data_IF_981506307856
#
_entry.id   IF_981506307856
#
_cell.length_a   1.000
_cell.length_b   1.000
_cell.length_c   1.000
_cell.angle_alpha   90.00
_cell.angle_beta   90.00
_cell.angle_gamma   90.00
#
_symmetry.space_group_name_H-M   'P 1'
#
loop_
_entity.id
_entity.type
_entity.pdbx_description
1 polymer ?
#
# COMPACT_ATOMS: atom_id res chain seq x y z
N UNK A 1 -2.12 17.20 29.91
CA UNK A 1 -2.01 16.26 28.64
C UNK A 1 -3.24 16.50 28.30
N UNK A 2 -4.00 17.25 27.74
CA UNK A 2 -4.90 18.16 26.75
C UNK A 2 -5.31 16.31 25.84
N UNK A 3 -6.65 15.34 26.37
CA UNK A 3 -5.87 14.37 25.50
C UNK A 3 -7.49 14.98 24.34
N UNK A 4 -6.66 15.72 23.15
CA UNK A 4 -7.19 16.32 22.35
C UNK A 4 -7.64 14.58 21.28
N UNK A 5 -9.09 14.94 21.45
CA UNK A 5 -9.83 13.88 20.85
C UNK A 5 -9.70 13.97 19.46
N UNK A 6 -9.35 12.61 18.99
CA UNK A 6 -9.02 12.64 17.12
C UNK A 6 -10.29 12.55 16.80
N UNK A 7 -10.13 13.47 15.67
CA UNK A 7 -10.90 13.18 14.20
C UNK A 7 -11.10 12.15 13.79
N UNK A 8 -12.53 11.84 13.27
CA UNK A 8 -12.77 10.52 12.80
C UNK A 8 -11.99 11.19 11.01
N UNK A 9 -11.54 9.92 10.26
CA UNK A 9 -11.18 10.45 9.15
C UNK A 9 -12.44 9.73 8.21
N UNK A 10 -13.31 10.51 8.10
CA UNK A 10 -14.45 10.90 6.97
C UNK A 10 -13.92 10.87 5.28
N UNK A 11 -13.92 10.01 4.60
CA UNK A 11 -13.73 10.04 3.15
C UNK A 11 -12.10 9.93 3.17
N UNK A 12 -11.50 9.79 3.85
CA UNK A 12 -9.67 9.67 4.09
C UNK A 12 -9.66 7.90 3.95
N UNK A 13 -8.96 7.63 2.94
CA UNK A 13 -8.42 6.06 2.71
C UNK A 13 -7.15 5.80 2.24
N UNK A 14 -6.69 7.02 2.88
CA UNK A 14 -5.04 7.14 2.45
C UNK A 14 -4.48 6.50 4.08
N UNK A 15 -3.43 6.29 4.14
CA UNK A 15 -2.48 5.75 5.90
C UNK A 15 -1.94 7.28 6.28
N UNK A 16 -1.27 7.66 5.11
CA UNK A 16 -0.34 8.40 5.05
C UNK A 16 -0.97 9.78 5.65
N UNK A 17 -2.26 9.82 4.69
CA UNK A 17 -3.34 11.00 5.18
C UNK A 17 -3.47 11.03 6.54
N UNK A 18 -3.84 10.24 6.72
CA UNK A 18 -4.34 9.18 8.55
C UNK A 18 -3.58 9.84 9.42
N UNK A 19 -2.27 9.62 9.42
CA UNK A 19 -1.76 9.58 10.36
C UNK A 19 -0.99 11.20 10.46
N UNK A 20 -0.66 11.69 8.92
CA UNK A 20 -0.28 13.33 9.23
C UNK A 20 -1.08 13.72 9.93
N UNK A 21 -2.29 13.97 9.28
CA UNK A 21 -3.77 14.64 9.61
C UNK A 21 -4.27 13.87 11.32
N UNK A 22 -3.27 13.42 11.88
CA UNK A 22 -3.38 13.26 13.49
C UNK A 22 -5.05 12.47 13.51
N UNK A 23 -5.64 11.97 12.48
CA UNK A 23 -7.32 11.26 12.54
C UNK A 23 -7.19 9.84 13.70
N UNK A 24 -7.87 9.40 13.89
CA UNK A 24 -8.58 8.12 14.46
C UNK A 24 -7.89 7.28 13.94
N UNK A 25 -7.14 6.51 14.19
CA UNK A 25 -6.51 4.88 13.36
C UNK A 25 -6.81 3.64 14.15
N UNK A 26 -7.65 2.88 13.76
CA UNK A 26 -7.47 1.24 14.48
C UNK A 26 -6.15 0.50 14.30
N UNK A 27 -5.39 0.51 15.36
CA UNK A 27 -4.01 0.25 15.21
C UNK A 27 -3.68 -1.69 14.46
N UNK A 28 -4.26 -1.45 13.25
CA UNK A 28 -4.32 -3.24 12.78
C UNK A 28 -2.43 -3.51 12.24
N UNK A 29 -1.59 -2.81 12.41
CA UNK A 29 -0.33 -2.94 11.92
C UNK A 29 0.59 -4.09 12.23
N UNK A 30 0.00 -4.99 13.01
CA UNK A 30 0.57 -5.69 14.09
C UNK A 30 0.27 -7.20 12.87
N UNK A 31 -1.00 -7.03 11.70
CA UNK A 31 -1.04 -8.23 10.63
C UNK A 31 -0.82 -7.65 9.89
N UNK A 32 0.17 -6.35 9.28
CA UNK A 32 0.62 -5.97 8.23
C UNK A 32 2.14 -7.17 8.70
N UNK A 33 2.39 -6.98 9.85
CA UNK A 33 3.96 -7.33 9.73
C UNK A 33 4.03 -8.63 9.68
N UNK A 34 2.90 -9.54 10.49
CA UNK A 34 2.35 -11.03 10.01
C UNK A 34 2.31 -11.41 8.84
N UNK A 35 1.64 -10.80 8.10
CA UNK A 35 1.93 -10.83 7.00
C UNK A 35 2.72 -10.66 5.43
N UNK A 36 3.82 -9.67 5.98
CA UNK A 36 4.92 -9.49 5.51
C UNK A 36 6.08 -10.34 5.47
N UNK A 37 5.97 -11.03 6.71
CA UNK A 37 6.74 -11.88 7.53
C UNK A 37 6.56 -13.44 7.41
N UNK A 38 5.40 -13.57 6.40
CA UNK A 38 4.74 -14.90 6.01
C UNK A 38 5.82 -15.37 5.10
N UNK A 39 5.30 -16.86 4.94
CA UNK A 39 6.28 -17.45 3.88
C UNK A 39 5.60 -17.63 2.78
N UNK A 40 4.14 -16.39 2.62
CA UNK A 40 3.38 -16.95 1.64
C UNK A 40 3.95 -15.26 0.35
N UNK A 41 4.68 -15.24 -0.56
CA UNK A 41 4.97 -14.75 -2.03
C UNK A 41 3.53 -13.70 -2.28
N UNK A 42 2.53 -14.43 -1.99
CA UNK A 42 1.04 -14.04 -3.12
C UNK A 42 0.04 -13.92 -1.92
N UNK A 43 -0.39 -13.09 -1.77
CA UNK A 43 -2.09 -12.69 -1.29
C UNK A 43 -3.02 -12.42 -1.43
N UNK A 44 -4.39 -13.20 -1.12
CA UNK A 44 -5.22 -12.26 -1.89
C UNK A 44 -6.48 -12.04 -0.79
N UNK A 45 -6.91 -10.75 -1.06
CA UNK A 45 -7.79 -9.67 0.16
C UNK A 45 -8.82 -9.38 -0.56
N UNK A 46 -10.03 -10.01 -0.05
CA UNK A 46 -11.62 -10.23 -0.65
C UNK A 46 -12.18 -9.89 0.29
N UNK A 47 -13.25 -8.55 0.28
CA UNK A 47 -13.78 -7.72 1.19
C UNK A 47 -14.47 -6.98 0.46
N UNK A 48 -15.95 -6.41 1.23
CA UNK A 48 -16.93 -5.82 0.57
C UNK A 48 -16.37 -4.67 0.39
N UNK A 49 -17.07 -3.79 -0.13
CA UNK A 49 -16.84 -2.23 -0.47
C UNK A 49 -17.02 -1.55 1.36
N UNK A 50 -15.83 -0.21 1.44
CA UNK A 50 -15.80 0.54 2.53
C UNK A 50 -15.11 -0.58 3.85
N UNK A 51 -15.12 -2.04 3.23
CA UNK A 51 -13.72 -2.74 4.53
C UNK A 51 -12.50 -2.48 4.61
N UNK A 52 -12.19 -1.43 4.48
CA UNK A 52 -10.67 -0.87 4.56
C UNK A 52 -9.63 -1.66 3.86
N UNK A 53 -9.91 -2.08 2.30
CA UNK A 53 -8.66 -2.46 1.30
C UNK A 53 -8.44 -1.51 0.58
N UNK A 54 -8.14 0.04 0.67
CA UNK A 54 -7.50 0.77 0.13
C UNK A 54 -6.85 1.29 0.74
N UNK A 55 -7.42 1.48 2.34
CA UNK A 55 -6.34 1.55 3.59
C UNK A 55 -5.59 0.53 3.80
N UNK A 56 -5.85 -0.80 3.78
CA UNK A 56 -4.56 -1.37 3.87
C UNK A 56 -3.60 -1.57 2.57
N UNK A 57 -3.71 -1.68 1.66
CA UNK A 57 -3.53 -0.93 0.26
C UNK A 57 -1.96 0.04 0.53
N UNK A 58 -2.58 1.23 1.14
CA UNK A 58 -2.09 2.37 1.24
C UNK A 58 -0.97 2.23 2.45
N UNK A 59 -1.14 1.41 3.55
CA UNK A 59 -0.57 1.10 4.59
C UNK A 59 0.43 0.42 4.10
N UNK A 60 0.46 -0.89 3.26
CA UNK A 60 1.58 -1.60 2.65
C UNK A 60 2.22 -1.10 2.04
N UNK A 61 1.42 0.45 1.16
CA UNK A 61 2.86 1.02 -0.02
C UNK A 61 3.48 1.77 1.02
N UNK A 62 3.15 2.59 2.39
CA UNK A 62 4.28 3.11 3.06
C UNK A 62 5.06 2.32 4.15
N UNK A 63 4.29 0.87 4.15
CA UNK A 63 5.41 0.38 4.96
C UNK A 63 6.83 -0.54 3.96
N UNK A 64 6.87 -0.96 2.76
CA UNK A 64 7.11 -0.85 1.92
C UNK A 64 8.11 0.79 1.51
N UNK A 65 7.59 1.63 1.38
CA UNK A 65 8.65 2.89 1.21
C UNK A 65 9.38 3.43 2.12
N UNK A 66 9.31 2.12 3.14
CA UNK A 66 10.61 2.38 4.40
C UNK A 66 9.56 3.90 5.24
N UNK A 67 9.07 4.45 5.01
CA UNK A 67 8.13 5.75 5.73
C UNK A 67 8.26 5.50 7.00
N UNK A 68 9.17 4.93 8.21
CA UNK A 68 8.96 4.67 9.67
C UNK A 68 8.60 6.11 10.17
N UNK A 69 8.06 6.86 10.00
CA UNK A 69 7.59 7.79 10.71
C UNK A 69 6.23 7.78 10.96
N UNK A 70 5.73 7.45 9.73
CA UNK A 70 4.29 7.12 9.59
C UNK A 70 3.32 5.87 10.58
N UNK A 71 4.49 5.11 11.01
CA UNK A 71 4.21 3.92 11.96
C UNK A 71 4.83 4.27 13.71
N UNK A 72 4.84 5.62 13.88
CA UNK A 72 5.39 5.92 15.16
C UNK A 72 4.08 5.98 15.82
N UNK A 73 4.53 4.95 17.39
CA UNK A 73 3.34 4.59 18.27
C UNK A 73 2.37 3.52 17.75
N UNK A 74 2.41 2.65 16.57
CA UNK A 74 1.61 1.78 16.10
C UNK A 74 2.47 0.18 16.66
N UNK A 75 1.91 -0.81 16.68
CA UNK A 75 2.08 -2.18 17.12
C UNK A 75 3.44 -2.45 16.48
N UNK A 76 3.71 -2.13 14.90
CA UNK A 76 4.73 -2.61 14.19
C UNK A 76 6.08 -2.11 13.93
N UNK A 77 5.83 -0.47 14.59
CA UNK A 77 7.45 -0.01 15.28
C UNK A 77 8.23 -0.49 16.41
N UNK A 78 6.86 -1.60 17.09
CA UNK A 78 8.17 -2.33 17.77
C UNK A 78 8.62 -3.67 17.69
N UNK A 79 7.91 -4.15 16.04
CA UNK A 79 7.65 -5.64 15.76
C UNK A 79 9.06 -5.46 14.67
N UNK A 80 9.13 -4.59 13.60
CA UNK A 80 9.47 -4.07 12.79
C UNK A 80 11.03 -3.34 13.04
N UNK A 81 12.44 -3.95 13.14
CA UNK A 81 13.93 -3.23 13.47
C UNK A 81 14.59 -2.60 12.42
N UNK A 82 13.55 -3.12 10.82
CA UNK A 82 14.73 -2.89 9.69
C UNK A 82 13.50 -2.03 8.76
N UNK A 83 14.03 -0.80 8.92
CA UNK A 83 12.65 -0.07 7.68
C UNK A 83 13.74 0.10 6.23
N UNK A 84 13.38 -1.13 5.69
CA UNK A 84 14.15 -0.96 4.19
C UNK A 84 13.23 -0.48 3.48
N UNK A 85 13.11 0.57 2.58
CA UNK A 85 13.22 1.11 1.57
C UNK A 85 12.84 0.74 -0.04
N UNK A 86 11.78 -0.18 -0.14
CA UNK A 86 11.38 -0.58 -1.49
C UNK A 86 11.16 0.00 -2.67
N UNK A 87 10.99 -0.04 -3.96
CA UNK A 87 10.45 0.73 -5.16
C UNK A 87 8.72 -0.40 -4.65
N UNK A 88 7.60 0.64 -4.34
CA UNK A 88 6.29 -0.26 -4.63
C UNK A 88 5.93 0.42 -5.98
N UNK A 89 5.17 -1.04 -6.71
CA UNK A 89 4.55 -0.45 -7.50
C UNK A 89 2.76 -0.61 -7.25
N UNK A 90 2.22 0.23 -7.73
CA UNK A 90 0.38 -0.09 -6.93
C UNK A 90 0.00 0.61 -8.35
N UNK A 91 -0.71 -0.98 -8.78
CA UNK A 91 -1.89 -0.75 -9.89
C UNK A 91 -3.21 -0.59 -9.41
N UNK A 92 -3.98 0.63 -9.78
CA UNK A 92 -5.18 0.45 -9.31
C UNK A 92 -6.45 0.34 -10.79
N UNK A 93 -6.70 -1.00 -10.96
CA UNK A 93 -7.51 -1.42 -11.67
C UNK A 93 -8.82 -0.07 -11.84
N UNK A 94 -9.39 0.29 -10.92
CA UNK A 94 -10.25 0.90 -11.41
C UNK A 94 -10.87 1.75 -12.27
N UNK A 95 -9.60 2.43 -12.77
CA UNK A 95 -9.94 3.02 -14.04
C UNK A 95 -10.20 2.50 -15.14
N UNK A 96 -10.14 0.80 -14.95
CA UNK A 96 -10.96 0.12 -16.28
C UNK A 96 -12.07 -0.50 -16.03
N UNK A 97 -12.80 0.30 -16.32
CA UNK A 97 -14.64 0.32 -16.36
C UNK A 97 -14.82 -0.03 -17.74
N UNK A 98 -15.31 -1.17 -18.14
CA UNK A 98 -15.70 -1.85 -18.88
C UNK A 98 -15.06 -1.66 -20.39
N UNK A 99 -13.90 -2.10 -19.89
CA UNK A 99 -12.41 -2.12 -21.02
C UNK A 99 -12.41 -3.52 -21.56
N UNK A 100 -11.93 -3.88 -22.84
CA UNK A 100 -11.90 -4.97 -23.15
C UNK A 100 -10.53 -5.76 -22.99
N UNK A 101 -9.82 -6.86 -23.10
CA UNK A 101 -8.93 -7.23 -23.38
C UNK A 101 -7.60 -6.12 -23.57
N UNK A 102 -7.76 -6.08 -24.68
CA UNK A 102 -6.74 -4.82 -25.37
C UNK A 102 -6.41 -3.22 -24.87
N UNK A 103 -7.83 -3.02 -24.58
CA UNK A 103 -8.01 -2.03 -23.19
C UNK A 103 -6.96 -1.85 -21.89
N UNK A 104 -7.74 -3.20 -21.36
CA UNK A 104 -6.72 -3.40 -19.81
C UNK A 104 -5.14 -3.60 -19.96
N UNK A 105 -4.50 -4.08 -21.49
CA UNK A 105 -3.28 -4.27 -21.57
C UNK A 105 -2.39 -2.99 -21.70
N UNK A 106 -3.48 -1.86 -22.30
CA UNK A 106 -2.76 -0.18 -22.95
C UNK A 106 -2.56 0.16 -21.42
N UNK A 107 -3.73 -0.30 -20.28
CA UNK A 107 -3.68 0.56 -19.55
C UNK A 107 -2.94 0.02 -18.40
N UNK A 108 -2.58 -1.46 -18.53
CA UNK A 108 -1.24 -2.01 -17.70
C UNK A 108 -0.06 -1.18 -18.05
N UNK A 109 0.69 -0.95 -19.91
CA UNK A 109 1.53 -0.74 -20.09
C UNK A 109 1.86 1.10 -19.63
N UNK A 110 0.44 1.76 -19.28
CA UNK A 110 0.75 2.81 -19.32
C UNK A 110 1.23 3.06 -17.69
N UNK A 111 0.85 2.14 -16.69
CA UNK A 111 1.01 2.36 -15.15
C UNK A 111 2.54 1.43 -15.33
N UNK A 112 2.61 0.90 -15.96
CA UNK A 112 4.35 0.90 -15.97
C UNK A 112 5.22 1.36 -16.20
N UNK A 113 5.02 1.96 -17.50
CA UNK A 113 5.40 3.15 -17.90
C UNK A 113 6.15 4.13 -16.55
N UNK A 114 4.98 4.77 -16.08
CA UNK A 114 4.85 5.41 -14.99
C UNK A 114 5.66 5.45 -13.92
N UNK A 115 5.34 3.82 -13.45
CA UNK A 115 6.46 3.40 -12.54
C UNK A 115 7.78 2.90 -13.12
N UNK A 116 8.42 2.95 -13.97
CA UNK A 116 9.42 2.96 -14.77
C UNK A 116 10.24 4.43 -14.70
N UNK A 117 9.75 5.44 -15.04
CA UNK A 117 9.73 6.77 -14.69
C UNK A 117 9.74 7.48 -13.74
N UNK A 118 9.24 6.99 -12.36
CA UNK A 118 8.76 7.22 -11.20
C UNK A 118 10.31 6.81 -10.18
N UNK A 119 10.77 4.94 -10.40
CA UNK A 119 11.94 4.91 -10.36
C UNK A 119 13.19 4.54 -10.67
N UNK A 120 13.26 5.23 -12.14
CA UNK A 120 14.24 5.22 -12.87
C UNK A 120 14.59 3.70 -13.52
N UNK A 121 13.27 2.79 -13.32
CA UNK A 121 14.01 1.62 -13.49
C UNK A 121 14.21 1.18 -15.44
N UNK A 122 14.64 0.53 -15.59
CA UNK A 122 14.62 0.11 -16.70
C UNK A 122 13.78 -1.15 -17.50
N UNK A 123 12.83 -1.02 -18.57
CA UNK A 123 12.00 -2.06 -18.82
C UNK A 123 12.73 -3.13 -18.92
N UNK A 124 14.00 -3.66 -19.22
CA UNK A 124 14.30 -4.99 -19.69
C UNK A 124 14.54 -5.82 -18.39
N UNK A 125 14.71 -4.73 -17.10
CA UNK A 125 14.82 -5.65 -15.63
C UNK A 125 13.59 -6.00 -15.10
N UNK A 126 12.12 -5.53 -16.10
CA UNK A 126 11.06 -6.56 -15.60
C UNK A 126 11.14 -7.92 -15.71
N UNK A 127 11.90 -7.96 -17.17
CA UNK A 127 11.56 -9.96 -17.61
C UNK A 127 11.75 -10.54 -15.98
N UNK A 128 12.94 -10.43 -14.92
CA UNK A 128 13.23 -11.01 -13.97
C UNK A 128 12.95 -10.85 -12.44
N UNK A 129 11.70 -9.57 -12.50
CA UNK A 129 10.93 -9.12 -11.24
C UNK A 129 10.02 -10.19 -10.86
N UNK A 130 9.91 -10.67 -10.33
CA UNK A 130 8.76 -11.61 -9.33
C UNK A 130 7.99 -10.10 -8.82
N UNK A 131 6.74 -9.76 -8.69
CA UNK A 131 6.26 -9.24 -8.36
C UNK A 131 5.09 -10.03 -7.02
N UNK A 132 5.30 -9.48 -6.04
CA UNK A 132 4.14 -9.66 -5.09
C UNK A 132 2.76 -9.12 -6.00
N UNK A 133 1.73 -9.99 -5.93
CA UNK A 133 0.93 -9.28 -6.76
C UNK A 133 -0.91 -9.51 -5.66
N UNK A 134 -0.98 -8.44 -5.20
CA UNK A 134 -1.94 -8.11 -3.61
C UNK A 134 -3.42 -7.29 -4.29
N UNK A 135 -4.05 -8.55 -4.19
CA UNK A 135 -5.99 -8.07 -5.37
C UNK A 135 -6.70 -8.07 -3.69
#
# INVERSE_FOLDING_TARGET
MEDLQKLYPIGIQTFSEIQEGNYLYIDKTEYVYRMTHSSSKYMFLSRPRRFGKSLLTSTLHSYFSGRKELFHGLAIEKLEKEWVEYPVLHFDLSMAKHVDKEGLESLLDFMLAEHERMFSIDTVSYTHLTLPTIR
#
